data_IF_880814437329
#
_entry.id   IF_880814437329
#
_cell.length_a   1.000
_cell.length_b   1.000
_cell.length_c   1.000
_cell.angle_alpha   90.00
_cell.angle_beta   90.00
_cell.angle_gamma   90.00
#
_symmetry.space_group_name_H-M   'P 1'
#
loop_
_entity.id
_entity.type
_entity.pdbx_description
1 polymer ?
#
# COMPACT_ATOMS: atom_id res chain seq x y z
N UNK A 1 -11.47 -5.55 -12.90
CA UNK A 1 -10.79 -6.27 -11.78
C UNK A 1 -11.40 -6.43 -10.67
N UNK A 2 -11.26 -7.35 -9.65
CA UNK A 2 -12.02 -7.39 -8.63
C UNK A 2 -13.94 -7.96 -8.56
N UNK A 3 -14.45 -7.91 -9.79
CA UNK A 3 -15.40 -8.58 -10.18
C UNK A 3 -15.98 -9.79 -9.38
N UNK A 4 -15.19 -10.99 -9.62
CA UNK A 4 -15.55 -12.11 -8.80
C UNK A 4 -15.96 -11.86 -7.49
N UNK A 5 -15.29 -11.10 -6.81
CA UNK A 5 -15.79 -11.03 -5.10
C UNK A 5 -17.45 -10.21 -5.14
N UNK A 6 -18.15 -10.02 -6.05
CA UNK A 6 -19.51 -9.69 -6.00
C UNK A 6 -20.32 -10.84 -6.32
N UNK A 7 -20.41 -12.05 -7.14
CA UNK A 7 -21.45 -12.88 -7.00
C UNK A 7 -20.89 -14.68 -7.39
N UNK A 8 -19.18 -14.80 -7.77
CA UNK A 8 -18.81 -15.98 -7.94
C UNK A 8 -18.21 -16.39 -7.27
N UNK A 9 -17.72 -16.30 -5.68
CA UNK A 9 -17.15 -16.59 -4.70
C UNK A 9 -17.33 -15.53 -3.48
N UNK A 10 -17.56 -16.00 -2.25
CA UNK A 10 -17.61 -14.85 -1.03
C UNK A 10 -16.41 -14.74 -0.40
N UNK A 11 -16.12 -14.10 -0.17
CA UNK A 11 -13.75 -13.54 -0.10
C UNK A 11 -14.51 -13.74 1.69
N UNK A 12 -15.47 -13.82 2.92
CA UNK A 12 -15.42 -13.83 3.80
C UNK A 12 -14.85 -15.06 4.17
N UNK A 13 -15.12 -16.50 3.42
CA UNK A 13 -14.69 -17.81 3.63
C UNK A 13 -13.44 -18.21 2.99
N UNK A 14 -12.98 -17.41 2.15
CA UNK A 14 -11.50 -17.47 1.41
C UNK A 14 -9.91 -17.26 2.21
N UNK A 15 -9.36 -18.43 1.99
CA UNK A 15 -8.25 -18.54 3.11
C UNK A 15 -7.60 -17.03 2.68
N UNK A 16 -6.67 -16.32 3.07
CA UNK A 16 -5.86 -15.00 3.46
C UNK A 16 -7.14 -13.64 3.28
N UNK A 17 -8.64 -13.89 3.26
CA UNK A 17 -9.32 -12.75 2.97
C UNK A 17 -10.02 -12.74 4.31
N UNK A 18 -9.54 -13.67 5.41
CA UNK A 18 -10.62 -13.41 6.09
C UNK A 18 -10.83 -12.31 7.43
N UNK A 19 -10.00 -10.92 7.07
CA UNK A 19 -10.40 -9.92 7.76
C UNK A 19 -11.77 -9.63 6.34
N UNK A 20 -11.92 -9.45 5.57
CA UNK A 20 -13.50 -8.97 4.96
C UNK A 20 -14.12 -9.15 5.64
N UNK A 21 -14.28 -10.66 6.77
CA UNK A 21 -15.76 -10.35 7.51
C UNK A 21 -15.94 -9.21 8.17
N UNK A 22 -14.53 -8.60 8.78
CA UNK A 22 -14.45 -7.40 9.49
C UNK A 22 -15.12 -6.28 8.60
N UNK A 23 -14.81 -5.59 7.61
CA UNK A 23 -14.83 -4.48 6.46
C UNK A 23 -15.96 -4.90 6.30
N UNK A 24 -16.60 -6.05 6.28
CA UNK A 24 -18.25 -5.83 6.19
C UNK A 24 -19.09 -5.88 6.92
N UNK A 25 -18.95 -5.92 8.56
CA UNK A 25 -19.38 -5.59 9.43
C UNK A 25 -18.98 -3.88 9.79
N UNK A 26 -18.26 -3.10 9.32
CA UNK A 26 -17.58 -1.67 9.16
C UNK A 26 -19.01 -0.94 8.78
N UNK A 27 -18.65 -1.41 7.27
CA UNK A 27 -19.58 -0.93 5.93
C UNK A 27 -21.51 -1.00 6.34
N UNK A 28 -21.77 -1.77 7.06
CA UNK A 28 -23.60 -2.41 7.62
C UNK A 28 -23.67 -1.76 8.45
N UNK A 29 -22.59 -1.27 9.37
CA UNK A 29 -22.59 -0.71 11.04
C UNK A 29 -22.81 -2.19 11.74
N UNK A 30 -22.59 -2.99 11.84
CA UNK A 30 -23.36 -3.93 12.07
C UNK A 30 -22.03 -4.13 13.81
N UNK A 31 -22.47 -4.69 14.48
CA UNK A 31 -22.01 -5.35 16.26
C UNK A 31 -20.39 -5.30 15.73
N UNK A 32 -19.45 -4.67 16.36
CA UNK A 32 -17.79 -5.46 15.87
C UNK A 32 -17.39 -5.86 17.55
N UNK A 33 -18.49 -5.38 18.49
CA UNK A 33 -17.67 -6.29 19.79
C UNK A 33 -17.03 -7.75 19.86
N UNK A 34 -17.41 -8.68 19.02
CA UNK A 34 -17.02 -9.99 18.81
C UNK A 34 -15.47 -9.97 18.46
N UNK A 35 -15.25 -8.69 17.61
CA UNK A 35 -13.83 -8.64 16.79
C UNK A 35 -12.48 -8.46 17.62
N UNK A 36 -11.19 -9.11 17.20
CA UNK A 36 -10.26 -8.58 18.09
C UNK A 36 -9.88 -6.71 17.37
N UNK A 37 -9.88 -6.21 18.46
CA UNK A 37 -9.84 -4.93 18.76
C UNK A 37 -8.99 -4.40 17.96
N UNK A 38 -7.77 -4.43 17.13
CA UNK A 38 -6.74 -4.14 15.96
C UNK A 38 -7.34 -3.77 14.92
N UNK A 39 -8.32 -4.52 14.50
CA UNK A 39 -9.47 -4.37 13.09
C UNK A 39 -10.28 -3.64 13.36
N UNK A 40 -10.83 -2.96 14.43
CA UNK A 40 -12.05 -2.33 14.31
C UNK A 40 -11.30 -0.57 13.76
N UNK A 41 -10.33 -0.38 14.15
CA UNK A 41 -9.65 0.84 13.64
C UNK A 41 -9.56 0.99 12.47
N UNK A 42 -9.46 0.37 11.18
CA UNK A 42 -9.57 0.76 9.67
C UNK A 42 -10.61 1.15 9.23
N UNK A 43 -10.78 2.06 9.49
CA UNK A 43 -12.48 2.88 9.30
C UNK A 43 -12.45 3.50 7.82
N UNK A 44 -10.98 3.88 7.63
CA UNK A 44 -11.71 5.16 6.22
C UNK A 44 -12.21 4.27 5.22
N UNK A 45 -11.59 3.28 4.23
CA UNK A 45 -12.01 2.64 3.39
C UNK A 45 -13.20 2.02 3.42
N UNK A 46 -13.96 1.37 4.79
CA UNK A 46 -15.66 1.06 4.96
C UNK A 46 -16.17 2.63 5.04
N UNK A 47 -15.69 3.57 5.46
CA UNK A 47 -16.63 4.62 5.25
C UNK A 47 -17.01 5.64 3.81
N UNK A 48 -15.73 5.18 3.44
CA UNK A 48 -15.73 5.72 1.67
C UNK A 48 -16.59 5.09 1.19
N UNK A 49 -16.62 3.36 1.47
CA UNK A 49 -17.30 2.74 0.94
C UNK A 49 -19.43 3.07 1.14
N UNK A 50 -19.41 3.43 2.52
CA UNK A 50 -20.99 3.21 2.58
C UNK A 50 -21.71 3.80 2.01
N UNK A 51 -21.60 5.23 1.10
CA UNK A 51 -22.40 5.51 -0.20
C UNK A 51 -22.66 5.19 -0.78
N UNK A 52 -21.61 3.99 -1.49
CA UNK A 52 -22.26 3.19 -2.37
C UNK A 52 -22.45 1.68 -2.47
N UNK A 53 -22.62 1.54 -0.89
CA UNK A 53 -23.80 -0.03 -0.25
C UNK A 53 -24.68 0.77 -0.19
N UNK A 54 -25.01 1.63 0.16
CA UNK A 54 -27.10 2.18 0.18
C UNK A 54 -27.25 2.42 -1.26
N UNK A 55 -26.16 2.90 -2.32
CA UNK A 55 -26.23 3.09 -3.32
C UNK A 55 -27.18 1.43 -3.90
N UNK A 56 -26.00 0.83 -3.99
CA UNK A 56 -26.13 -0.54 -4.39
C UNK A 56 -27.36 -1.73 -3.98
N UNK A 57 -27.49 -1.53 -2.58
CA UNK A 57 -28.64 -1.84 -2.06
C UNK A 57 -30.09 -1.22 -2.22
N UNK A 58 -30.18 -0.14 -2.86
CA UNK A 58 -31.46 0.40 -3.06
C UNK A 58 -31.33 -0.53 -4.95
N UNK A 59 -30.50 -0.03 -5.84
CA UNK A 59 -30.57 -0.42 -6.81
C UNK A 59 -30.03 -1.91 -7.59
N UNK A 60 -29.33 -2.18 -6.71
CA UNK A 60 -28.52 -3.83 -7.52
C UNK A 60 -29.38 -4.77 -6.74
N UNK A 61 -29.99 -5.84 -7.35
CA UNK A 61 -30.45 -6.85 -6.33
C UNK A 61 -29.93 -7.75 -6.77
N UNK A 62 -29.06 -8.38 -7.20
CA UNK A 62 -28.23 -9.46 -7.62
C UNK A 62 -26.69 -9.07 -6.96
N UNK A 63 -26.11 -8.22 -6.61
CA UNK A 63 -24.76 -8.09 -6.70
C UNK A 63 -24.58 -8.14 -4.94
N UNK A 64 -23.74 -8.79 -3.85
CA UNK A 64 -23.41 -7.99 -2.50
C UNK A 64 -23.06 -6.83 -2.82
N UNK A 65 -23.89 -5.84 -1.97
CA UNK A 65 -24.39 -4.74 -1.70
C UNK A 65 -22.91 -4.01 -1.53
N UNK A 66 -22.59 -4.87 -0.23
CA UNK A 66 -21.24 -4.61 0.75
C UNK A 66 -20.14 -4.44 -0.37
N UNK A 67 -19.44 -5.73 -0.63
CA UNK A 67 -18.40 -5.95 -1.50
C UNK A 67 -18.78 -5.02 -2.64
N UNK A 68 -19.89 -4.96 -2.98
CA UNK A 68 -20.02 -3.20 -4.34
C UNK A 68 -19.17 -2.40 -3.82
N UNK A 69 -19.73 -1.74 -2.56
CA UNK A 69 -19.12 -0.44 -1.87
C UNK A 69 -17.82 -0.29 -1.83
N UNK A 70 -17.18 -2.13 -1.06
CA UNK A 70 -15.77 -1.55 -1.01
C UNK A 70 -14.83 -1.76 -2.37
N UNK A 71 -15.54 -2.75 -3.41
CA UNK A 71 -14.68 -2.78 -4.52
C UNK A 71 -14.75 -1.64 -4.84
N UNK A 72 -15.67 -0.53 -5.42
CA UNK A 72 -16.30 0.97 -5.87
C UNK A 72 -14.85 2.00 -4.88
N UNK A 73 -15.02 1.40 -3.93
CA UNK A 73 -13.93 2.63 -2.69
C UNK A 73 -12.62 1.78 -3.09
N UNK A 74 -11.99 1.09 -3.07
CA UNK A 74 -10.92 0.28 -3.56
C UNK A 74 -10.25 0.85 -4.67
N UNK A 75 -10.94 0.74 -5.87
CA UNK A 75 -11.21 1.54 -7.31
C UNK A 75 -10.89 2.83 -7.41
N UNK A 76 -11.42 3.35 -6.96
CA UNK A 76 -11.24 5.01 -6.32
C UNK A 76 -9.64 5.08 -5.93
N UNK A 77 -9.39 4.44 -4.86
CA UNK A 77 -7.59 4.54 -4.49
C UNK A 77 -6.71 4.19 -5.58
N UNK A 78 -7.06 2.62 -6.00
CA UNK A 78 -5.93 2.13 -7.15
C UNK A 78 -5.84 3.38 -8.09
N UNK A 79 -6.90 3.51 -8.57
CA UNK A 79 -7.36 4.63 -9.65
C UNK A 79 -6.54 5.99 -9.32
N UNK A 80 -6.43 6.56 -8.37
CA UNK A 80 -5.42 7.47 -7.92
C UNK A 80 -4.45 7.11 -7.54
N UNK A 81 -3.92 6.10 -6.74
CA UNK A 81 -2.26 5.53 -6.80
C UNK A 81 -1.70 5.10 -8.32
N UNK A 82 -2.66 4.79 -9.45
CA UNK A 82 -2.42 4.76 -10.62
C UNK A 82 -1.74 6.21 -11.56
N UNK A 83 -2.56 7.07 -11.15
CA UNK A 83 -2.65 8.41 -11.61
C UNK A 83 -1.17 9.25 -10.96
N UNK A 84 -1.11 8.80 -9.54
CA UNK A 84 0.06 8.86 -9.04
C UNK A 84 0.99 8.44 -9.30
N UNK A 85 1.46 7.30 -9.79
CA UNK A 85 2.69 6.38 -10.67
C UNK A 85 2.81 6.92 -11.60
N UNK A 86 1.42 7.34 -12.93
CA UNK A 86 1.99 8.25 -13.59
C UNK A 86 2.78 9.81 -13.66
N UNK A 87 2.43 10.63 -12.82
CA UNK A 87 3.23 11.79 -12.13
C UNK A 87 3.99 12.07 -11.98
N UNK A 88 4.35 10.23 -11.02
CA UNK A 88 5.67 10.04 -10.44
C UNK A 88 6.66 9.73 -11.80
N UNK A 89 6.58 8.79 -12.49
CA UNK A 89 7.41 8.45 -13.72
C UNK A 89 7.76 9.83 -14.64
N UNK A 90 6.75 11.02 -14.81
CA UNK A 90 6.66 11.75 -15.72
C UNK A 90 8.31 12.77 -14.97
N UNK A 91 7.89 12.91 -13.48
CA UNK A 91 9.00 13.90 -12.87
C UNK A 91 10.04 13.23 -12.67
N UNK A 92 10.39 12.12 -13.08
CA UNK A 92 11.58 11.57 -12.37
C UNK A 92 12.59 10.90 -13.92
N UNK A 93 11.66 11.10 -14.86
CA UNK A 93 12.09 10.04 -16.30
C UNK A 93 11.79 10.70 -17.58
N UNK A 94 11.21 12.02 -17.22
CA UNK A 94 10.74 12.96 -17.93
C UNK A 94 9.34 12.94 -19.12
N UNK A 95 9.18 11.10 -18.99
CA UNK A 95 8.16 11.02 -20.20
C UNK A 95 7.09 10.15 -19.61
N UNK A 96 5.97 10.51 -19.77
CA UNK A 96 4.48 9.96 -19.38
C UNK A 96 4.40 8.70 -20.38
N UNK A 97 5.31 8.09 -21.27
CA UNK A 97 4.86 6.58 -21.27
C UNK A 97 5.38 5.83 -20.59
N UNK A 98 6.59 6.57 -19.63
CA UNK A 98 7.27 5.63 -18.54
C UNK A 98 6.31 5.08 -17.32
N UNK A 99 5.16 6.51 -17.18
CA UNK A 99 4.52 6.56 -15.99
C UNK A 99 3.35 5.69 -16.53
N UNK A 100 2.76 5.50 -17.20
CA UNK A 100 1.66 4.81 -18.02
C UNK A 100 2.26 3.21 -17.90
N UNK A 101 2.96 3.28 -18.74
CA UNK A 101 3.53 1.71 -18.52
C UNK A 101 3.96 0.83 -17.43
N UNK A 102 4.04 1.85 -16.05
CA UNK A 102 4.52 2.03 -14.71
C UNK A 102 3.34 1.44 -14.41
N UNK A 103 2.33 2.16 -14.73
CA UNK A 103 0.73 2.55 -13.64
C UNK A 103 -0.47 0.93 -14.00
N UNK A 104 0.27 0.88 -15.58
CA UNK A 104 0.07 -0.73 -15.89
C UNK A 104 0.24 -1.60 -15.50
N UNK A 105 1.64 -1.63 -15.49
CA UNK A 105 2.62 -2.91 -15.03
C UNK A 105 1.73 -3.08 -13.23
N UNK A 106 1.21 -1.73 -12.44
CA UNK A 106 0.93 -1.83 -11.42
C UNK A 106 -0.42 -2.42 -11.02
N UNK A 107 -1.01 -1.72 -11.68
CA UNK A 107 -2.41 -2.30 -12.17
C UNK A 107 -2.60 -3.80 -12.37
N UNK A 108 -1.74 -4.19 -13.34
CA UNK A 108 -1.58 -5.61 -13.72
C UNK A 108 -1.41 -6.91 -12.28
N UNK A 109 -0.26 -6.19 -11.53
CA UNK A 109 0.05 -7.47 -10.71
C UNK A 109 -1.09 -8.01 -9.75
N UNK A 110 -0.79 -9.11 -8.94
CA UNK A 110 -1.50 -10.03 -8.30
C UNK A 110 -2.02 -9.35 -7.54
N UNK A 111 -1.69 -8.80 -6.66
CA UNK A 111 -1.78 -7.99 -5.22
C UNK A 111 -3.03 -6.71 -5.37
N UNK A 112 -3.03 -6.32 -6.84
CA UNK A 112 -3.97 -5.59 -7.10
C UNK A 112 -5.38 -6.03 -7.51
N UNK A 113 -5.21 -6.87 -8.08
CA UNK A 113 -6.62 -7.78 -8.44
C UNK A 113 -7.23 -8.79 -7.66
N UNK A 114 -6.04 -9.30 -6.95
CA UNK A 114 -6.63 -10.65 -5.80
C UNK A 114 -6.51 -10.26 -4.77
N UNK A 115 -5.96 -8.73 -3.80
CA UNK A 115 -5.83 -8.68 -2.57
C UNK A 115 -6.75 -7.18 -2.57
N UNK A 116 -6.15 -6.06 -3.05
CA UNK A 116 -6.68 -5.11 -2.87
C UNK A 116 -8.26 -4.84 -3.33
N UNK A 117 -8.47 -5.10 -4.82
CA UNK A 117 -10.02 -5.21 -5.37
C UNK A 117 -10.83 -6.56 -4.63
N UNK A 118 -10.40 -7.32 -3.87
CA UNK A 118 -11.10 -8.17 -3.69
C UNK A 118 -11.54 -7.98 -2.54
N UNK A 119 -12.27 -6.59 -1.90
CA UNK A 119 -12.89 -5.85 -1.00
C UNK A 119 -11.82 -5.46 0.65
N UNK A 120 -10.04 -5.71 0.53
CA UNK A 120 -9.49 -5.29 1.20
C UNK A 120 -9.10 -3.72 1.54
N UNK A 121 -8.20 -3.34 2.50
CA UNK A 121 -8.19 -2.15 2.89
C UNK A 121 -6.94 -1.24 2.39
N UNK A 122 -6.13 -2.53 2.08
CA UNK A 122 -4.79 -2.15 1.35
C UNK A 122 -4.92 -1.19 0.49
N UNK A 123 -6.12 -1.30 -0.55
CA UNK A 123 -5.50 0.05 -1.57
C UNK A 123 -5.68 1.48 -0.25
N UNK A 124 -6.17 1.67 0.16
CA UNK A 124 -5.50 3.24 1.15
C UNK A 124 -4.70 3.32 1.54
N UNK A 125 -4.01 1.72 2.02
CA UNK A 125 -2.53 2.30 2.48
C UNK A 125 -1.89 2.51 1.59
N UNK A 126 -1.66 1.67 0.62
CA UNK A 126 -0.79 1.67 -0.34
C UNK A 126 -0.80 3.30 -1.52
N UNK A 127 -2.63 4.07 -1.51
CA UNK A 127 -2.66 5.25 -1.67
C UNK A 127 -2.09 6.40 -1.17
N UNK A 128 -1.98 6.09 -0.20
CA UNK A 128 -1.53 6.78 0.89
C UNK A 128 0.32 7.15 0.61
N UNK A 129 0.46 5.95 0.96
CA UNK A 129 2.47 5.74 0.56
C UNK A 129 2.31 6.42 -0.52
N UNK A 130 1.55 6.14 -1.51
CA UNK A 130 2.04 6.37 -3.03
C UNK A 130 1.85 8.17 -2.85
N UNK A 131 1.26 8.60 -2.28
CA UNK A 131 0.94 10.12 -2.30
C UNK A 131 2.25 10.86 -1.12
N UNK A 132 2.18 10.33 -0.08
CA UNK A 132 3.83 10.19 0.64
C UNK A 132 4.71 10.54 -0.31
N UNK A 133 5.24 9.29 -1.53
CA UNK A 133 6.20 9.63 -1.93
C UNK A 133 5.89 10.62 -3.07
N UNK A 134 4.98 11.08 -3.66
CA UNK A 134 4.72 12.24 -4.47
C UNK A 134 4.71 13.32 -3.85
N UNK A 135 4.40 13.39 -2.55
CA UNK A 135 5.03 14.53 -2.16
C UNK A 135 6.00 15.01 -1.46
N UNK A 136 6.82 14.16 -1.71
CA UNK A 136 8.55 14.11 -1.23
C UNK A 136 9.15 14.25 -2.69
N UNK A 137 8.87 13.98 -3.70
CA UNK A 137 9.62 14.04 -5.03
C UNK A 137 9.18 15.79 -5.56
N UNK A 138 8.43 16.06 -4.93
CA UNK A 138 7.59 17.43 -5.85
C UNK A 138 7.98 18.77 -4.23
N UNK A 139 8.83 17.94 -3.65
CA UNK A 139 9.35 18.86 -1.91
C UNK A 139 8.15 19.60 -1.44
N UNK A 140 6.90 19.24 -1.18
CA UNK A 140 5.68 19.34 -0.55
C UNK A 140 6.03 18.82 1.07
N UNK A 141 6.54 19.40 1.43
CA UNK A 141 6.91 18.50 2.65
C UNK A 141 5.61 18.99 3.88
N UNK A 142 5.32 19.79 3.39
CA UNK A 142 3.66 20.45 4.52
C UNK A 142 2.62 19.74 4.35
N UNK A 143 2.82 18.93 3.12
CA UNK A 143 1.57 17.62 3.01
C UNK A 143 1.44 16.54 4.30
N UNK A 144 2.65 16.57 4.67
CA UNK A 144 3.11 15.00 5.43
C UNK A 144 2.18 15.04 6.53
N UNK A 145 1.91 15.82 7.66
CA UNK A 145 0.76 15.66 8.43
C UNK A 145 -0.59 15.34 7.72
N UNK A 146 -0.62 15.52 6.76
CA UNK A 146 -2.67 15.52 6.07
C UNK A 146 -2.49 13.79 5.43
N UNK A 147 -1.37 13.28 4.78
CA UNK A 147 -1.36 11.84 4.76
C UNK A 147 -0.75 11.06 6.13
N UNK A 148 -0.36 11.44 6.83
CA UNK A 148 -0.54 11.30 8.29
C UNK A 148 -1.79 10.53 8.67
N UNK A 149 -2.80 11.76 8.79
CA UNK A 149 -3.92 11.75 8.99
C UNK A 149 -4.82 10.54 8.42
N UNK A 150 -4.56 11.00 7.11
CA UNK A 150 -5.66 9.40 6.49
C UNK A 150 -5.20 8.10 6.13
N UNK A 151 -3.44 8.02 6.18
CA UNK A 151 -3.20 6.94 5.71
C UNK A 151 -3.09 6.51 7.35
N UNK A 152 -2.99 6.96 8.21
CA UNK A 152 -3.14 6.54 9.28
C UNK A 152 -5.03 5.57 9.80
N UNK A 153 -5.87 6.44 9.36
CA UNK A 153 -7.30 6.28 9.46
C UNK A 153 -7.34 5.27 7.98
N UNK A 154 -6.84 5.20 7.01
CA UNK A 154 -7.01 3.66 6.47
C UNK A 154 -6.18 2.63 7.28
N UNK A 155 -5.21 2.41 7.42
CA UNK A 155 -4.72 1.35 8.33
C UNK A 155 -3.77 1.81 8.88
N UNK A 156 -3.17 1.24 10.26
CA UNK A 156 -2.09 1.48 11.20
C UNK A 156 -0.95 1.15 10.85
N UNK A 157 -0.77 0.57 10.32
CA UNK A 157 0.58 0.22 9.67
C UNK A 157 1.39 0.79 8.71
N UNK A 158 0.60 1.70 8.24
CA UNK A 158 0.65 3.35 7.87
C UNK A 158 1.48 4.23 8.30
N UNK A 159 1.51 4.18 9.65
CA UNK A 159 2.24 4.96 10.68
C UNK A 159 3.61 4.40 10.65
N UNK A 160 4.20 3.48 10.75
CA UNK A 160 5.71 3.22 11.10
C UNK A 160 6.02 2.77 9.69
N UNK A 161 5.28 3.06 8.89
CA UNK A 161 5.97 2.59 7.07
C UNK A 161 6.22 4.18 6.91
N UNK A 162 5.11 4.99 7.13
CA UNK A 162 5.31 6.29 6.42
C UNK A 162 6.35 7.11 7.40
N UNK A 163 6.75 7.07 8.44
CA UNK A 163 7.54 7.46 9.46
C UNK A 163 8.69 7.27 9.17
N UNK A 164 9.02 5.96 8.72
CA UNK A 164 10.74 5.23 8.41
C UNK A 164 11.26 5.83 7.24
N UNK A 165 10.39 5.72 6.16
CA UNK A 165 10.36 6.11 4.88
C UNK A 165 10.50 7.57 5.01
N UNK A 166 9.85 8.82 5.18
CA UNK A 166 10.17 10.15 5.59
C UNK A 166 11.20 10.29 6.06
N UNK A 167 11.57 9.82 7.35
CA UNK A 167 13.17 9.75 8.31
C UNK A 167 14.60 9.70 7.59
N UNK A 168 14.04 7.82 6.45
CA UNK A 168 15.06 7.65 5.53
C UNK A 168 15.36 8.68 4.50
N UNK A 169 13.58 8.97 4.18
CA UNK A 169 14.16 10.39 2.66
C UNK A 169 15.05 11.52 3.41
N UNK A 170 14.47 11.91 4.29
CA UNK A 170 15.09 12.84 4.77
C UNK A 170 16.70 12.67 5.19
N UNK A 171 16.73 11.74 5.73
CA UNK A 171 18.21 11.64 6.51
C UNK A 171 19.44 11.11 5.33
N UNK A 172 18.77 10.74 4.06
CA UNK A 172 19.77 10.35 2.79
C UNK A 172 19.59 11.39 2.24
N UNK A 173 18.62 12.43 1.83
CA UNK A 173 18.83 13.78 1.28
C UNK A 173 19.78 14.86 2.19
N UNK A 174 19.77 14.90 3.52
CA UNK A 174 20.40 15.65 4.31
C UNK A 174 22.27 15.22 4.82
N UNK A 175 22.45 14.05 3.70
CA UNK A 175 23.90 13.33 3.50
C UNK A 175 24.41 14.06 2.16
N UNK A 176 23.44 14.15 1.61
CA UNK A 176 23.91 14.90 0.29
C UNK A 176 23.09 16.68 -0.14
N UNK A 177 23.50 16.99 1.41
CA UNK A 177 23.13 18.65 1.53
C UNK A 177 21.97 19.19 0.34
N UNK A 178 20.91 18.67 0.07
CA UNK A 178 19.79 18.66 -0.49
C UNK A 178 18.85 19.52 0.48
N UNK A 179 18.65 18.45 1.56
CA UNK A 179 17.46 18.55 2.65
C UNK A 179 18.16 19.58 3.62
N UNK A 180 16.90 20.45 4.10
CA UNK A 180 17.46 21.30 5.19
C UNK A 180 16.65 20.70 6.50
N UNK A 181 17.50 21.23 7.62
CA UNK A 181 16.81 20.63 8.91
C UNK A 181 15.75 21.01 9.38
N UNK A 182 15.41 21.99 8.67
CA UNK A 182 13.88 22.42 8.89
C UNK A 182 12.58 21.28 8.89
N UNK A 183 13.04 20.57 7.22
CA UNK A 183 12.13 19.60 7.21
C UNK A 183 11.63 18.80 7.77
N UNK A 184 12.55 17.99 8.80
CA UNK A 184 12.81 17.45 9.84
C UNK A 184 11.68 17.59 10.75
N UNK A 185 10.57 19.12 11.17
CA UNK A 185 9.30 19.23 11.45
C UNK A 185 8.48 18.86 11.34
N UNK A 186 8.28 18.26 9.54
CA UNK A 186 7.35 17.72 9.28
C UNK A 186 6.85 16.39 9.46
N UNK A 187 8.43 15.93 8.71
CA UNK A 187 8.08 14.27 9.27
C UNK A 187 7.94 13.84 11.17
N UNK A 188 8.47 14.55 12.17
CA UNK A 188 7.96 14.70 13.25
C UNK A 188 6.21 15.21 13.06
N UNK A 189 5.82 16.38 12.39
CA UNK A 189 4.70 16.40 12.54
C UNK A 189 3.56 15.34 11.83
N UNK A 190 4.20 14.52 10.70
CA UNK A 190 3.71 12.94 10.19
C UNK A 190 3.83 12.04 11.36
N UNK A 191 4.41 11.73 11.90
CA UNK A 191 4.47 10.69 13.00
C UNK A 191 3.51 11.10 14.39
N UNK A 192 3.37 12.49 14.58
CA UNK A 192 2.57 12.63 15.73
C UNK A 192 1.04 12.84 15.58
N UNK A 193 0.75 13.37 14.47
CA UNK A 193 -1.08 13.08 14.17
C UNK A 193 -1.04 11.88 13.52
N UNK A 194 -0.06 11.04 12.79
CA UNK A 194 -0.93 9.59 12.76
C UNK A 194 -0.96 8.98 13.75
N UNK A 195 -0.03 9.06 14.83
CA UNK A 195 0.11 8.61 16.25
C UNK A 195 -1.56 8.70 17.05
N UNK A 196 -1.76 10.21 16.90
CA UNK A 196 -2.95 10.69 17.22
C UNK A 196 -4.46 10.30 16.93
N UNK A 197 -4.08 10.43 15.64
CA UNK A 197 -5.37 9.36 14.52
C UNK A 197 -5.31 7.77 14.97
N UNK A 198 -4.47 7.12 15.14
CA UNK A 198 -4.39 5.84 15.36
C UNK A 198 -5.04 5.82 16.58
N UNK A 199 -4.74 6.70 17.96
CA UNK A 199 -5.37 6.52 19.25
C UNK A 199 -6.40 7.07 19.68
N UNK A 200 -6.70 8.05 18.55
CA UNK A 200 -8.43 8.19 19.08
C UNK A 200 -9.14 7.49 18.05
N UNK A 201 -8.67 6.79 17.23
CA UNK A 201 -9.81 5.96 16.34
C UNK A 201 -10.09 4.86 17.72
N UNK A 202 -8.75 3.95 18.07
CA UNK A 202 -8.80 3.04 18.81
C UNK A 202 -9.60 3.30 20.27
N UNK A 203 -9.09 4.78 20.92
CA UNK A 203 -9.87 4.80 21.73
C UNK A 203 -11.52 4.76 21.73
N UNK A 204 -11.67 5.58 20.52
CA UNK A 204 -13.33 5.53 20.09
C UNK A 204 -13.70 4.38 19.96
N UNK A 205 -13.27 3.23 19.44
CA UNK A 205 -13.68 1.86 19.11
C UNK A 205 -13.62 0.97 20.11
N UNK A 206 -12.85 0.83 20.98
CA UNK A 206 -12.79 -0.09 22.36
C UNK A 206 -13.24 0.63 23.40
N UNK A 207 -13.51 1.91 23.43
CA UNK A 207 -14.35 2.78 24.45
C UNK A 207 -12.92 2.88 25.80
N UNK A 208 -11.92 2.51 25.52
CA UNK A 208 -10.53 2.65 26.46
C UNK A 208 -9.22 2.84 25.69
N UNK A 209 -8.32 3.74 26.79
CA UNK A 209 -7.07 4.22 25.76
C UNK A 209 -6.27 3.22 25.46
N UNK A 210 -5.68 2.89 24.71
CA UNK A 210 -4.76 2.09 24.32
C UNK A 210 -3.36 2.67 23.82
N UNK A 211 -2.03 2.25 24.24
CA UNK A 211 -0.54 2.55 23.84
C UNK A 211 -0.91 1.76 22.57
N UNK A 212 0.40 2.41 21.51
CA UNK A 212 0.70 1.90 20.51
C UNK A 212 1.44 0.64 20.55
N UNK A 213 2.53 0.54 21.79
CA UNK A 213 3.50 -0.63 22.08
C UNK A 213 1.73 -2.21 22.69
N UNK A 214 1.03 -1.55 23.35
CA UNK A 214 0.04 -2.58 23.65
C UNK A 214 -0.24 -3.05 22.77
N UNK A 215 -1.32 -2.45 21.55
CA UNK A 215 -1.77 -2.84 19.69
C UNK A 215 -0.42 -3.84 19.38
N UNK A 216 0.49 -3.36 19.70
CA UNK A 216 1.96 -4.24 19.28
C UNK A 216 1.66 -5.70 19.55
N UNK A 217 1.63 -5.52 20.88
CA UNK A 217 1.91 -6.74 21.76
C UNK A 217 0.81 -7.85 21.60
N UNK A 218 -0.45 -7.58 21.60
CA UNK A 218 -1.69 -7.85 20.88
C UNK A 218 -1.41 -8.96 18.95
N UNK A 219 -0.36 -8.48 18.50
CA UNK A 219 -0.04 -9.00 17.09
C UNK A 219 1.18 -9.88 17.38
N UNK A 220 1.82 -9.69 18.64
CA UNK A 220 3.10 -10.84 18.51
C UNK A 220 2.52 -12.53 18.67
N UNK A 221 2.84 -13.05 16.98
CA UNK A 221 2.76 -14.64 17.35
C UNK A 221 3.45 -15.42 18.08
N UNK A 222 4.20 -14.99 19.06
CA UNK A 222 5.34 -15.61 19.98
C UNK A 222 5.96 -16.61 19.51
N UNK A 223 5.63 -16.45 17.55
CA UNK A 223 6.54 -17.83 16.95
C UNK A 223 7.87 -17.39 16.45
N UNK A 224 9.05 -18.43 16.67
CA UNK A 224 10.38 -18.06 16.09
C UNK A 224 10.22 -17.39 15.04
N UNK A 225 11.55 -16.44 15.19
CA UNK A 225 11.23 -15.20 13.74
C UNK A 225 11.88 -15.73 12.52
N UNK A 226 12.47 -17.57 13.03
CA UNK A 226 13.19 -17.92 11.95
C UNK A 226 12.08 -18.61 10.73
N UNK A 227 11.12 -19.38 11.44
CA UNK A 227 10.41 -19.83 11.05
C UNK A 227 9.09 -19.09 10.76
N UNK A 228 8.87 -18.09 11.50
CA UNK A 228 7.58 -17.03 10.49
C UNK A 228 8.42 -16.47 9.25
N UNK A 229 9.85 -15.99 9.34
CA UNK A 229 10.43 -15.10 8.05
C UNK A 229 10.75 -16.77 7.18
N UNK A 230 10.74 -18.14 7.11
CA UNK A 230 10.49 -19.17 6.05
C UNK A 230 9.28 -19.53 5.91
N UNK A 231 8.23 -18.98 6.69
CA UNK A 231 6.63 -19.31 6.59
C UNK A 231 6.55 -17.97 5.21
N UNK A 232 6.30 -17.32 5.46
CA UNK A 232 6.38 -15.09 4.65
C UNK A 232 6.81 -15.83 3.39
N UNK A 233 8.57 -16.38 3.28
CA UNK A 233 9.25 -16.74 2.03
C UNK A 233 8.67 -17.60 1.16
N UNK A 234 8.38 -18.85 2.14
CA UNK A 234 7.55 -20.27 1.47
C UNK A 234 6.21 -19.95 0.61
N UNK A 235 6.03 -18.99 1.49
CA UNK A 235 3.93 -19.02 0.65
C UNK A 235 3.70 -18.65 -0.75
N UNK A 236 3.06 -19.13 -1.24
CA UNK A 236 2.62 -18.61 -2.99
C UNK A 236 2.35 -17.16 -2.81
N UNK A 237 1.56 -16.36 -2.18
CA UNK A 237 1.01 -15.65 -2.14
C UNK A 237 2.32 -14.51 -2.59
N UNK A 238 3.64 -15.04 -1.53
CA UNK A 238 4.34 -13.62 -1.77
C UNK A 238 5.21 -13.61 -3.20
N UNK A 239 5.42 -14.79 -3.45
CA UNK A 239 5.71 -15.11 -5.04
C UNK A 239 4.85 -14.25 -6.15
N UNK A 240 3.38 -14.27 -5.90
CA UNK A 240 2.69 -13.96 -7.03
C UNK A 240 2.58 -12.50 -7.73
N UNK A 241 3.07 -12.25 -6.23
CA UNK A 241 3.41 -10.18 -6.02
C UNK A 241 4.69 -10.09 -6.62
N UNK A 242 5.67 -11.01 -6.36
CA UNK A 242 6.95 -10.63 -6.55
C UNK A 242 8.00 -11.22 -7.94
N UNK A 243 7.53 -12.57 -8.08
CA UNK A 243 7.61 -13.27 -9.39
C UNK A 243 8.74 -12.50 -10.46
N UNK A 244 7.54 -11.82 -10.74
CA UNK A 244 8.10 -10.96 -12.12
C UNK A 244 8.43 -9.61 -11.75
N UNK A 245 7.82 -9.50 -10.73
CA UNK A 245 8.15 -7.64 -10.30
C UNK A 245 9.77 -7.00 -10.08
N UNK A 246 10.27 -8.13 -9.93
CA UNK A 246 11.75 -7.73 -8.81
C UNK A 246 12.47 -7.87 -10.13
N UNK A 247 12.83 -9.45 -10.82
CA UNK A 247 13.92 -9.54 -11.76
C UNK A 247 13.46 -8.43 -12.75
N UNK A 248 12.61 -7.48 -12.89
CA UNK A 248 12.43 -6.88 -14.13
C UNK A 248 12.68 -5.29 -13.18
N UNK A 249 12.36 -5.39 -12.32
CA UNK A 249 12.34 -3.91 -11.25
C UNK A 249 13.37 -3.63 -10.90
N UNK A 250 14.46 -4.45 -10.24
CA UNK A 250 15.49 -4.36 -9.76
C UNK A 250 16.73 -4.01 -10.59
N UNK A 251 16.76 -4.28 -11.54
CA UNK A 251 17.74 -3.60 -12.70
C UNK A 251 17.80 -2.31 -12.99
N UNK A 252 16.94 -1.81 -12.90
CA UNK A 252 16.74 -0.09 -13.25
C UNK A 252 16.49 0.98 -12.00
N UNK A 253 16.52 0.15 -11.18
CA UNK A 253 16.69 0.77 -10.16
C UNK A 253 17.64 2.43 -9.82
N UNK A 254 18.24 1.97 -10.74
CA UNK A 254 19.89 3.27 -10.52
C UNK A 254 19.42 4.57 -11.22
N UNK A 255 18.19 4.29 -12.25
CA UNK A 255 17.27 5.60 -12.88
C UNK A 255 16.72 6.48 -12.09
N UNK A 256 16.61 6.01 -10.86
CA UNK A 256 15.51 6.70 -9.17
C UNK A 256 16.31 7.46 -8.39
N UNK A 257 15.99 8.40 -8.18
CA UNK A 257 16.47 9.00 -7.08
C UNK A 257 16.54 8.09 -5.65
N UNK A 258 17.65 8.15 -4.98
CA UNK A 258 18.83 7.43 -4.14
C UNK A 258 17.56 7.67 -2.91
N UNK A 259 17.27 8.75 -2.34
CA UNK A 259 16.08 8.64 -1.63
C UNK A 259 15.07 8.08 -1.44
N UNK A 260 14.23 8.15 -2.52
CA UNK A 260 13.27 7.09 -2.79
C UNK A 260 13.45 5.64 -2.60
N UNK A 261 14.87 4.94 -3.70
CA UNK A 261 14.99 3.78 -3.62
C UNK A 261 15.77 3.33 -2.17
N UNK A 262 16.45 4.05 -1.24
CA UNK A 262 16.76 3.88 0.40
C UNK A 262 15.49 3.50 1.02
N UNK A 263 14.62 4.84 1.30
CA UNK A 263 13.45 4.51 1.91
C UNK A 263 12.29 3.20 1.67
N UNK A 264 12.21 3.11 0.28
CA UNK A 264 11.35 1.82 -0.37
C UNK A 264 12.13 0.67 0.46
N UNK A 265 13.49 0.49 0.47
CA UNK A 265 14.14 -0.80 0.61
C UNK A 265 14.26 -0.78 2.28
N UNK A 266 14.03 0.32 2.74
CA UNK A 266 14.37 0.41 4.65
C UNK A 266 12.95 -0.12 5.16
N UNK A 267 11.67 0.43 4.78
CA UNK A 267 10.44 0.22 4.91
C UNK A 267 9.95 -0.89 4.13
N UNK A 268 10.53 -1.31 3.04
CA UNK A 268 10.22 -2.93 2.75
C UNK A 268 10.56 -4.03 3.75
N UNK A 269 11.76 -3.71 4.25
CA UNK A 269 12.44 -4.39 5.54
C UNK A 269 11.90 -4.29 6.66
N UNK A 270 11.28 -3.16 7.04
CA UNK A 270 10.06 -3.04 8.25
C UNK A 270 8.89 -3.73 7.92
N UNK A 271 8.39 -4.02 6.55
CA UNK A 271 7.40 -4.43 6.95
C UNK A 271 7.51 -5.82 6.68
N UNK A 272 8.73 -6.66 6.13
CA UNK A 272 8.81 -7.90 6.94
C UNK A 272 8.87 -7.98 8.34
N UNK A 273 9.83 -7.21 9.13
CA UNK A 273 10.22 -7.54 10.18
C UNK A 273 8.86 -7.43 11.16
N UNK A 274 7.71 -6.51 10.63
CA UNK A 274 6.64 -6.50 10.98
C UNK A 274 5.62 -8.10 10.88
N UNK A 275 5.80 -8.13 9.73
CA UNK A 275 5.29 -9.63 9.06
C UNK A 275 5.79 -10.87 9.74
N UNK A 276 7.22 -11.32 9.91
CA UNK A 276 7.63 -11.90 10.88
C UNK A 276 7.06 -11.80 12.29
N UNK A 277 7.51 -10.83 12.86
CA UNK A 277 6.33 -10.52 14.49
C UNK A 277 4.87 -10.75 14.66
N UNK A 278 4.38 -10.57 13.58
CA UNK A 278 3.04 -10.99 13.29
C UNK A 278 2.65 -12.49 13.31
N UNK A 279 4.04 -13.51 12.21
CA UNK A 279 3.32 -14.22 11.56
C UNK A 279 2.43 -14.26 10.65
N UNK A 280 2.56 -13.40 9.84
CA UNK A 280 1.57 -13.21 8.32
C UNK A 280 1.55 -13.64 7.43
N UNK A 281 2.31 -14.81 7.44
CA UNK A 281 2.67 -15.61 6.19
C UNK A 281 2.23 -14.85 4.72
N UNK A 282 2.06 -14.93 3.80
CA UNK A 282 2.02 -14.55 2.38
C UNK A 282 1.38 -12.81 2.81
N UNK A 283 0.85 -12.44 3.72
CA UNK A 283 -0.23 -11.10 3.53
C UNK A 283 1.07 -10.20 3.89
N UNK A 284 2.96 -10.62 4.22
CA UNK A 284 3.72 -9.73 4.78
C UNK A 284 4.00 -9.10 3.36
N UNK A 285 3.42 -10.18 2.01
CA UNK A 285 3.90 -9.49 0.75
C UNK A 285 3.13 -8.07 0.59
N UNK A 286 1.89 -8.12 0.96
CA UNK A 286 1.21 -6.77 0.79
C UNK A 286 1.54 -5.95 1.03
N UNK A 287 2.04 -5.77 2.35
CA UNK A 287 2.70 -4.38 3.18
C UNK A 287 4.00 -4.19 2.30
N UNK A 288 5.02 -5.19 1.72
CA UNK A 288 6.60 -5.07 1.06
C UNK A 288 5.92 -3.95 -0.08
N UNK A 289 4.30 -4.76 -0.87
CA UNK A 289 4.18 -4.20 -2.10
C UNK A 289 3.59 -3.12 -2.16
N UNK A 290 2.90 -2.56 -0.87
CA UNK A 290 2.53 -1.17 -0.72
C UNK A 290 3.19 -0.45 -0.77
N UNK A 291 4.61 -0.43 -0.28
CA UNK A 291 6.07 0.29 0.05
C UNK A 291 6.54 0.38 -1.41
N UNK A 292 6.72 -0.83 -2.09
CA UNK A 292 7.86 -0.95 -3.12
C UNK A 292 7.16 -1.01 -4.15
N UNK A 293 5.55 -1.63 -4.17
CA UNK A 293 5.49 -1.92 -5.47
C UNK A 293 5.31 -0.58 -6.63
N UNK A 294 5.46 0.85 -5.99
CA UNK A 294 5.25 1.91 -7.42
C UNK A 294 6.60 1.94 -7.74
N UNK A 295 7.46 1.62 -7.09
CA UNK A 295 9.18 2.13 -7.60
C UNK A 295 9.07 0.56 -8.43
N UNK A 296 9.23 -0.54 -8.41
CA UNK A 296 9.40 -1.46 -8.84
C UNK A 296 8.71 -1.79 -10.23
N UNK A 297 7.37 -1.54 -9.96
CA UNK A 297 6.53 -1.19 -11.56
C UNK A 297 6.89 -0.05 -12.60
N UNK A 298 7.62 1.29 -11.91
CA UNK A 298 8.18 2.25 -12.94
C UNK A 298 9.35 1.58 -13.09
N UNK A 299 10.16 1.00 -12.29
CA UNK A 299 11.48 0.39 -13.17
C UNK A 299 11.74 -0.60 -14.16
N UNK A 300 10.61 -1.65 -13.71
CA UNK A 300 10.55 -2.46 -14.65
C UNK A 300 9.95 -1.64 -16.24
N UNK A 301 9.24 -0.69 -15.90
CA UNK A 301 8.62 -0.07 -17.49
C UNK A 301 9.85 0.92 -18.03
N UNK A 302 10.87 1.37 -17.50
CA UNK A 302 12.07 1.48 -17.95
C UNK A 302 12.90 0.51 -18.42
N UNK A 303 12.76 -0.42 -17.86
CA UNK A 303 13.60 -1.92 -18.48
C UNK A 303 12.50 -2.61 -19.50
N UNK A 304 11.56 -2.08 -19.49
CA UNK A 304 10.80 -2.78 -20.67
C UNK A 304 10.95 -1.74 -21.99
N UNK A 305 10.37 -0.98 -21.83
CA UNK A 305 10.66 0.57 -22.66
C UNK A 305 12.09 0.60 -23.30
N UNK A 306 12.91 1.05 -22.90
CA UNK A 306 14.28 0.55 -23.26
C UNK A 306 15.14 -1.10 -23.52
N UNK A 307 14.29 -2.28 -23.52
CA UNK A 307 14.55 -3.25 -24.37
C UNK A 307 13.86 -3.41 -25.69
N UNK A 308 12.83 -2.60 -25.70
CA UNK A 308 11.84 -2.71 -27.21
C UNK A 308 12.80 -1.35 -27.98
N UNK A 309 13.29 -0.30 -27.62
CA UNK A 309 13.45 0.78 -28.19
C UNK A 309 15.31 0.08 -28.82
N UNK A 310 16.07 -0.95 -27.93
CA UNK A 310 17.05 -1.28 -28.33
C UNK A 310 16.86 -2.19 -29.37
N UNK A 311 15.92 -3.22 -29.28
CA UNK A 311 15.95 -3.89 -30.49
C UNK A 311 14.95 -3.61 -31.66
N UNK A 312 14.78 -2.26 -31.68
CA UNK A 312 14.07 -1.43 -32.92
C UNK A 312 15.50 -1.11 -33.98
N UNK A 313 16.52 -0.62 -33.09
CA UNK A 313 17.59 -0.06 -33.85
C UNK A 313 18.62 -1.39 -34.27
N UNK A 314 18.37 -2.20 -33.72
CA UNK A 314 19.17 -3.30 -34.40
C UNK A 314 18.22 -4.15 -35.56
N UNK A 315 17.62 -3.80 -35.35
CA UNK A 315 16.40 -4.25 -37.11
C UNK A 315 16.74 -3.12 -38.23
N UNK A 316 16.66 -1.58 -37.83
CA UNK A 316 17.45 -0.79 -38.45
C UNK A 316 18.51 -0.99 -39.79
N UNK A 317 19.15 -1.22 -38.82
CA UNK A 317 20.91 -1.70 -39.41
C UNK A 317 21.71 -3.08 -40.13
N UNK A 318 20.15 -4.06 -40.17
CA UNK A 318 20.03 -5.08 -40.92
C UNK A 318 19.23 -5.13 -41.95
N UNK A 319 18.67 -3.41 -42.58
CA UNK A 319 18.06 -3.25 -43.74
C UNK A 319 19.32 -2.19 -44.29
N UNK A 320 19.69 -2.02 -44.15
CA UNK A 320 20.99 -1.23 -45.18
C UNK A 320 21.95 -1.79 -45.41
#
# INVERSE_FOLDING_TARGET
>A
MGYPSLQRYDPRVTPGLSDTIKYYALTTGADQSAFAERFRGRVLVPYVARPFYWFARAHLSTWDPVFFGLLVSASIFCATTACLIVSMGERVLGNAAFGLIGALLYLLNFAISNLQLAGMIDAGEACFMAALVWSLLNDKWWLLPLWGLFGAAAKETFLPFSSLFALTWWFVEWRRDKAQLQQVKWVIALAVVGLVVVMGIQARVTGHFQWPWQIAQQVNSGTNSFVALWRIISDQNFWYVFVWLLPFGIWRLKDFPTPWVSASVATAILALVLGIFADALGNAGRGVFDVAGPLLSLSAAVFLIRLFESSGKTKAYKQT
#
